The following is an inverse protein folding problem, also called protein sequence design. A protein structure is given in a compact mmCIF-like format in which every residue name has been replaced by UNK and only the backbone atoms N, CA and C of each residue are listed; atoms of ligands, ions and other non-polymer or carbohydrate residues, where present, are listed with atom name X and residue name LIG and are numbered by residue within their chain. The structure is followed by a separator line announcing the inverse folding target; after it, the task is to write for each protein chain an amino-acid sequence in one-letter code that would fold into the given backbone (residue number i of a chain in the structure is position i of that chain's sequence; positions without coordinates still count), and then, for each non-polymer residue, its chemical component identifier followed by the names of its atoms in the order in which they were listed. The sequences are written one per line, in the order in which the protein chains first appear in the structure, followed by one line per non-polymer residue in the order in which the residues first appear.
data_IF_345043042898
#
_entry.id   IF_345043042898
#
_cell.length_a   1.000
_cell.length_b   1.000
_cell.length_c   1.000
_cell.angle_alpha   90.00
_cell.angle_beta   90.00
_cell.angle_gamma   90.00
#
_symmetry.space_group_name_H-M   'P 1'
#
loop_
_entity.id
_entity.type
_entity.pdbx_description
1 polymer ?
#
# COMPACT_ATOMS: atom_id res chain seq x y z
N UNK A 1 -37.44 -8.15 -57.59
CA UNK A 1 -35.73 -8.74 -58.29
C UNK A 1 -35.16 -9.11 -56.43
N UNK A 2 -35.88 -9.37 -55.42
CA UNK A 2 -35.02 -9.11 -53.99
C UNK A 2 -33.33 -9.97 -54.40
N UNK A 3 -32.98 -9.39 -53.57
CA UNK A 3 -31.45 -9.86 -53.56
C UNK A 3 -31.80 -10.70 -51.90
N UNK A 4 -31.75 -11.84 -52.46
CA UNK A 4 -31.41 -12.53 -50.52
C UNK A 4 -29.51 -12.33 -50.50
N UNK A 5 -29.39 -11.69 -49.54
CA UNK A 5 -27.90 -11.52 -48.73
C UNK A 5 -27.84 -13.19 -48.26
N UNK A 6 -27.10 -13.47 -48.52
CA UNK A 6 -26.13 -15.04 -48.25
C UNK A 6 -25.42 -14.57 -46.91
N UNK A 7 -26.21 -15.31 -45.64
CA UNK A 7 -25.44 -15.23 -44.29
C UNK A 7 -24.37 -15.75 -43.94
N UNK A 8 -23.74 -16.90 -44.90
CA UNK A 8 -22.86 -17.54 -45.08
C UNK A 8 -21.23 -16.93 -45.19
N UNK A 9 -21.23 -15.90 -45.38
CA UNK A 9 -19.73 -15.27 -45.53
C UNK A 9 -19.55 -14.00 -44.32
N UNK A 10 -20.97 -14.33 -43.36
CA UNK A 10 -20.27 -13.59 -42.14
C UNK A 10 -19.92 -14.53 -40.85
N UNK A 11 -19.56 -16.25 -40.97
CA UNK A 11 -19.42 -17.48 -40.05
C UNK A 11 -17.86 -17.36 -40.46
N UNK A 12 -17.33 -17.32 -41.21
CA UNK A 12 -16.38 -16.94 -41.94
C UNK A 12 -14.87 -16.61 -41.14
N UNK A 13 -15.16 -15.13 -40.80
CA UNK A 13 -14.32 -14.24 -40.89
C UNK A 13 -13.98 -13.92 -38.63
N UNK A 14 -15.03 -15.11 -38.14
CA UNK A 14 -14.83 -14.93 -37.10
C UNK A 14 -13.82 -16.13 -36.22
N UNK A 15 -13.14 -16.96 -37.01
CA UNK A 15 -12.42 -18.43 -36.31
C UNK A 15 -11.16 -18.20 -36.97
N UNK A 16 -10.68 -16.86 -37.24
CA UNK A 16 -8.76 -16.93 -37.66
C UNK A 16 -8.55 -15.93 -36.62
N UNK A 17 -7.94 -16.38 -35.61
CA UNK A 17 -7.28 -15.58 -34.57
C UNK A 17 -5.98 -15.77 -35.31
N UNK A 18 -4.81 -14.98 -35.23
CA UNK A 18 -3.95 -15.09 -36.40
C UNK A 18 -3.07 -15.86 -35.10
N UNK A 19 -1.96 -17.25 -36.11
CA UNK A 19 -1.40 -17.67 -35.44
C UNK A 19 -0.09 -17.40 -35.21
N UNK A 20 0.11 -15.81 -35.32
CA UNK A 20 0.82 -14.85 -34.88
C UNK A 20 0.77 -14.09 -33.81
N UNK A 21 -0.53 -13.83 -33.63
CA UNK A 21 -1.34 -13.38 -32.33
C UNK A 21 -1.12 -13.95 -31.47
N UNK A 22 -1.42 -15.47 -31.54
CA UNK A 22 -1.10 -15.94 -30.56
C UNK A 22 -0.01 -16.23 -30.33
N UNK A 23 1.20 -16.53 -30.85
CA UNK A 23 2.27 -17.11 -30.77
C UNK A 23 2.92 -15.34 -30.03
N UNK A 24 2.90 -14.36 -30.60
CA UNK A 24 3.11 -13.23 -29.77
C UNK A 24 2.66 -13.16 -28.25
N UNK A 25 1.22 -13.20 -28.02
CA UNK A 25 0.49 -13.78 -26.67
C UNK A 25 1.11 -14.32 -26.22
N UNK A 26 1.58 -15.49 -26.42
CA UNK A 26 2.23 -16.55 -25.62
C UNK A 26 3.44 -16.45 -25.10
N UNK A 27 4.71 -15.69 -26.53
CA UNK A 27 5.61 -15.20 -25.74
C UNK A 27 5.70 -13.93 -25.38
N UNK A 28 4.94 -13.05 -25.07
CA UNK A 28 4.52 -11.82 -24.44
C UNK A 28 4.00 -12.45 -22.60
N UNK A 29 3.68 -13.37 -22.62
CA UNK A 29 3.39 -14.11 -21.13
C UNK A 29 4.15 -14.94 -20.33
N UNK A 30 5.23 -15.68 -21.49
CA UNK A 30 6.29 -16.17 -20.75
C UNK A 30 7.23 -15.48 -19.94
N UNK A 31 7.74 -14.30 -21.46
CA UNK A 31 8.95 -13.19 -20.82
C UNK A 31 8.01 -12.59 -19.39
N UNK A 32 7.02 -12.32 -19.39
CA UNK A 32 6.13 -11.41 -18.36
C UNK A 32 6.26 -12.77 -17.02
N UNK A 33 6.10 -14.07 -17.15
CA UNK A 33 6.17 -14.94 -16.37
C UNK A 33 7.70 -15.47 -15.80
N UNK A 34 8.35 -15.22 -16.33
CA UNK A 34 9.92 -15.08 -16.56
C UNK A 34 10.56 -14.00 -15.88
N UNK A 35 9.84 -13.05 -15.81
CA UNK A 35 10.19 -11.65 -15.27
C UNK A 35 9.60 -11.70 -13.73
N UNK A 36 8.67 -11.86 -13.94
CA UNK A 36 8.03 -12.59 -12.17
C UNK A 36 9.10 -13.50 -11.51
N UNK A 37 9.08 -14.34 -11.68
CA UNK A 37 9.82 -15.80 -11.28
C UNK A 37 11.43 -14.63 -10.78
N UNK A 38 12.02 -14.32 -11.90
CA UNK A 38 13.31 -13.86 -11.44
C UNK A 38 13.16 -12.81 -10.14
N UNK A 39 12.00 -11.94 -10.26
CA UNK A 39 11.94 -11.29 -9.32
C UNK A 39 11.84 -11.56 -7.57
N UNK A 40 10.55 -12.61 -7.53
CA UNK A 40 10.80 -12.95 -6.38
C UNK A 40 12.40 -14.26 -5.95
N UNK A 41 12.68 -14.54 -6.96
CA UNK A 41 13.79 -15.36 -6.99
C UNK A 41 15.09 -14.88 -5.69
N UNK A 42 14.99 -13.40 -7.11
CA UNK A 42 16.00 -12.76 -6.67
C UNK A 42 15.63 -11.46 -4.58
N UNK A 43 14.50 -11.76 -4.82
CA UNK A 43 13.71 -11.00 -3.47
C UNK A 43 13.70 -12.18 -2.11
N UNK A 44 13.99 -13.63 -2.93
CA UNK A 44 14.10 -14.54 -1.65
C UNK A 44 15.39 -14.66 -1.14
N UNK A 45 16.57 -14.27 -2.22
CA UNK A 45 17.73 -14.57 -2.13
C UNK A 45 18.28 -13.27 -1.06
N UNK A 46 17.93 -12.37 -1.43
CA UNK A 46 18.07 -10.70 -0.15
C UNK A 46 17.76 -10.89 0.89
N UNK A 47 16.51 -12.07 1.30
CA UNK A 47 15.83 -12.38 2.29
C UNK A 47 16.59 -12.76 3.06
N UNK A 48 17.11 -14.33 2.59
CA UNK A 48 18.02 -15.42 3.01
C UNK A 48 19.62 -14.73 3.69
N UNK A 49 19.59 -13.37 2.83
CA UNK A 49 20.99 -13.22 3.49
C UNK A 49 20.64 -11.86 4.66
N UNK A 50 19.43 -11.53 4.74
CA UNK A 50 18.98 -10.74 5.88
C UNK A 50 19.02 -11.28 7.22
N UNK A 51 18.22 -12.43 7.12
CA UNK A 51 17.99 -13.01 8.02
C UNK A 51 19.65 -14.04 8.22
N UNK A 52 20.84 -14.13 7.61
CA UNK A 52 22.03 -14.77 8.09
C UNK A 52 22.25 -13.40 8.67
N UNK A 53 22.36 -12.52 8.03
CA UNK A 53 23.43 -11.22 8.29
C UNK A 53 23.08 -10.39 9.70
N UNK A 54 22.04 -10.49 10.16
CA UNK A 54 20.72 -10.03 11.00
C UNK A 54 20.98 -8.29 11.24
N UNK A 55 21.62 -7.87 9.60
CA UNK A 55 22.00 -6.06 9.50
C UNK A 55 22.06 -6.14 7.88
N UNK A 56 21.80 -4.42 7.53
CA UNK A 56 21.58 -3.74 6.13
C UNK A 56 22.81 -4.19 5.97
N UNK A 57 23.97 -4.60 5.12
CA UNK A 57 25.12 -4.73 4.74
C UNK A 57 25.26 -4.29 3.16
N UNK A 58 26.31 -3.34 2.67
CA UNK A 58 26.44 -2.96 0.90
C UNK A 58 25.81 -4.06 -0.38
N UNK A 59 26.57 -5.09 0.39
CA UNK A 59 25.45 -5.96 -0.90
C UNK A 59 23.87 -6.41 -0.64
N UNK A 60 23.56 -6.18 0.25
CA UNK A 60 21.92 -6.42 0.96
C UNK A 60 21.15 -5.07 0.12
N UNK A 61 21.80 -3.93 0.77
CA UNK A 61 21.73 -2.29 0.01
C UNK A 61 21.46 -2.17 -1.37
N UNK A 62 22.67 -2.31 -2.21
CA UNK A 62 22.83 -2.82 -3.77
C UNK A 62 21.71 -3.88 -4.15
N UNK A 63 21.69 -4.89 -3.77
CA UNK A 63 20.36 -6.13 -4.34
C UNK A 63 19.01 -5.22 -3.77
N UNK A 64 18.74 -4.44 -3.39
CA UNK A 64 17.20 -3.72 -2.86
C UNK A 64 17.31 -2.95 -3.62
N UNK A 65 17.78 -1.88 -3.73
CA UNK A 65 17.82 -0.99 -4.83
C UNK A 65 17.73 -1.29 -5.97
N UNK A 66 18.17 -2.33 -6.16
CA UNK A 66 18.20 -2.86 -7.68
C UNK A 66 16.86 -3.70 -8.19
N UNK A 67 15.99 -4.43 -6.96
CA UNK A 67 14.75 -4.31 -6.69
C UNK A 67 13.94 -3.31 -7.06
N UNK A 68 14.22 -1.79 -6.24
CA UNK A 68 13.54 -0.72 -6.57
C UNK A 68 13.49 0.21 -7.77
N UNK A 69 14.63 0.14 -8.40
CA UNK A 69 14.63 0.44 -9.72
C UNK A 69 13.57 -0.03 -10.70
N UNK A 70 13.33 -1.89 -10.56
CA UNK A 70 12.24 -2.40 -11.42
C UNK A 70 11.14 -1.98 -11.41
N UNK A 71 10.91 -1.91 -10.01
CA UNK A 71 9.39 -1.98 -9.71
C UNK A 71 8.95 -0.17 -9.91
N UNK A 72 10.51 0.95 -9.75
CA UNK A 72 10.13 2.33 -10.20
C UNK A 72 10.03 1.79 -12.07
N UNK A 73 10.59 1.43 -12.59
CA UNK A 73 10.42 0.91 -14.07
C UNK A 73 8.94 0.49 -14.00
N UNK A 74 8.39 -0.14 -13.88
CA UNK A 74 6.82 -0.98 -13.56
C UNK A 74 5.98 0.10 -13.24
N UNK A 75 6.45 0.98 -12.36
CA UNK A 75 5.53 2.06 -12.06
C UNK A 75 5.89 3.12 -13.24
N UNK A 76 7.03 3.43 -13.87
CA UNK A 76 6.74 3.99 -14.82
C UNK A 76 6.08 3.41 -16.47
N UNK A 77 5.88 2.34 -16.97
CA UNK A 77 5.17 1.63 -17.70
C UNK A 77 3.52 2.08 -17.03
N UNK A 78 2.87 2.26 -16.08
CA UNK A 78 1.76 2.38 -15.81
C UNK A 78 1.22 3.86 -15.27
N UNK A 79 1.93 4.55 -14.23
CA UNK A 79 1.96 5.39 -14.06
C UNK A 79 3.08 6.75 -13.75
N UNK A 80 3.89 6.97 -14.86
CA UNK A 80 5.03 7.88 -15.36
C UNK A 80 5.28 9.17 -14.06
N UNK A 81 3.88 9.62 -13.78
CA UNK A 81 4.08 10.73 -13.06
C UNK A 81 4.63 10.01 -11.20
N UNK A 82 3.87 9.09 -10.85
CA UNK A 82 4.64 8.58 -9.48
C UNK A 82 6.31 8.21 -9.70
N UNK A 83 6.54 7.16 -10.99
CA UNK A 83 7.59 6.92 -11.08
C UNK A 83 8.71 7.98 -11.23
N UNK A 84 8.55 9.53 -12.20
CA UNK A 84 8.92 10.59 -11.64
C UNK A 84 9.27 11.05 -10.66
N UNK A 85 8.35 11.12 -9.69
CA UNK A 85 8.28 11.89 -8.30
C UNK A 85 9.15 10.71 -7.38
N UNK A 86 9.27 9.29 -7.21
CA UNK A 86 9.90 8.54 -6.72
C UNK A 86 11.10 8.75 -6.98
N UNK A 87 12.01 9.57 -7.80
CA UNK A 87 13.49 9.68 -8.01
C UNK A 87 13.52 11.16 -7.62
N UNK A 88 12.66 11.98 -7.24
CA UNK A 88 13.23 13.15 -6.55
C UNK A 88 12.87 13.07 -4.72
N UNK A 89 12.66 11.64 -4.17
CA UNK A 89 12.81 11.12 -2.90
C UNK A 89 13.96 10.80 -2.51
N UNK A 90 15.04 11.19 -1.41
CA UNK A 90 15.71 10.62 -0.85
C UNK A 90 15.10 9.06 -0.33
N UNK A 91 16.10 7.95 -0.54
CA UNK A 91 15.94 6.51 -0.32
C UNK A 91 16.27 6.60 1.10
N UNK A 92 15.84 5.19 2.09
CA UNK A 92 16.72 4.56 3.27
C UNK A 92 15.72 3.24 3.38
N UNK A 93 16.86 2.49 3.68
CA UNK A 93 16.59 0.99 4.62
C UNK A 93 16.54 1.06 5.94
N UNK A 94 15.84 0.67 6.33
CA UNK A 94 15.38 0.86 7.63
C UNK A 94 14.65 -0.69 8.46
N UNK A 95 14.94 -1.39 8.83
CA UNK A 95 14.58 -2.41 9.83
C UNK A 95 13.85 -2.24 11.02
N UNK A 96 13.36 -1.07 11.91
CA UNK A 96 12.47 -0.53 12.85
C UNK A 96 11.39 -0.17 12.88
N UNK A 97 10.78 0.17 11.22
CA UNK A 97 9.36 0.56 10.90
C UNK A 97 8.48 -1.02 10.83
N UNK A 98 7.51 -0.36 11.22
CA UNK A 98 6.12 -2.07 11.57
C UNK A 98 5.73 -2.33 10.10
N UNK A 99 6.43 -1.79 9.12
CA UNK A 99 5.67 -1.26 7.99
C UNK A 99 6.50 -1.43 6.63
N UNK A 100 5.83 -2.06 5.33
CA UNK A 100 6.73 -2.30 4.30
C UNK A 100 7.75 -0.91 3.98
N UNK A 101 6.59 0.48 3.80
CA UNK A 101 7.40 1.62 3.45
C UNK A 101 6.80 2.84 4.22
N UNK A 102 7.72 3.85 4.65
CA UNK A 102 7.03 5.00 5.05
C UNK A 102 7.64 6.35 4.62
N UNK A 103 7.20 7.16 5.25
CA UNK A 103 7.41 8.84 4.79
C UNK A 103 7.62 9.47 5.49
N UNK A 104 8.55 10.58 5.47
CA UNK A 104 8.99 11.50 6.41
C UNK A 104 9.05 12.73 5.74
N UNK A 105 9.52 14.00 6.44
CA UNK A 105 10.09 15.09 5.63
C UNK A 105 11.19 15.68 6.46
N UNK A 106 12.85 15.19 6.36
CA UNK A 106 13.44 15.90 6.84
C UNK A 106 14.52 16.45 6.53
N UNK A 107 15.27 17.83 6.93
CA UNK A 107 16.12 18.50 6.58
C UNK A 107 16.06 19.25 5.51
N UNK A 108 14.15 19.24 4.97
CA UNK A 108 14.19 20.34 3.86
C UNK A 108 13.34 19.45 2.37
N UNK A 109 14.20 17.87 2.69
CA UNK A 109 13.52 16.73 1.99
C UNK A 109 12.32 15.64 1.95
N UNK A 110 12.10 15.46 1.57
CA UNK A 110 11.27 13.81 1.80
C UNK A 110 12.00 12.78 1.86
N UNK A 111 12.16 12.10 2.56
CA UNK A 111 12.79 10.82 2.49
C UNK A 111 11.06 9.59 2.50
N UNK A 112 11.71 8.51 1.47
CA UNK A 112 11.12 7.67 1.52
C UNK A 112 11.81 6.29 2.51
N UNK A 113 11.39 5.84 3.49
CA UNK A 113 12.00 4.71 4.38
C UNK A 113 11.54 3.01 3.39
N UNK A 114 11.65 1.96 3.80
CA UNK A 114 11.84 0.91 3.27
C UNK A 114 12.36 -0.37 3.85
N UNK A 115 11.59 -1.02 5.15
CA UNK A 115 11.79 -2.46 5.22
C UNK A 115 11.84 -3.27 4.27
N UNK A 116 13.16 -3.49 3.90
CA UNK A 116 13.41 -4.82 3.12
C UNK A 116 12.80 -6.45 3.64
N UNK A 117 12.89 -6.41 4.63
CA UNK A 117 12.05 -7.54 5.42
C UNK A 117 10.28 -7.38 4.69
N UNK A 118 9.69 -6.83 5.15
CA UNK A 118 8.33 -6.25 4.64
C UNK A 118 8.24 -6.18 3.26
N UNK A 119 9.22 -5.32 2.48
CA UNK A 119 8.82 -5.08 1.09
C UNK A 119 9.36 -5.98 0.23
N UNK A 120 10.40 -6.87 0.24
CA UNK A 120 10.88 -7.60 -0.43
C UNK A 120 9.70 -8.94 -0.19
N UNK A 121 9.35 -9.27 0.34
CA UNK A 121 7.87 -10.48 0.91
C UNK A 121 6.68 -9.84 -0.28
N UNK A 122 6.43 -8.83 -0.48
CA UNK A 122 5.66 -8.31 -1.44
C UNK A 122 5.43 -8.74 -2.55
N UNK A 123 4.03 -9.13 -3.54
CA UNK A 123 4.49 -9.08 -4.66
C UNK A 123 4.44 -7.95 -5.36
N UNK A 124 4.49 -7.72 -6.83
CA UNK A 124 5.32 -6.53 -7.63
C UNK A 124 4.27 -5.21 -7.29
N UNK A 125 2.73 -5.89 -7.26
CA UNK A 125 2.07 -4.93 -7.52
C UNK A 125 2.07 -4.21 -6.38
N UNK A 126 2.06 -5.11 -5.22
CA UNK A 126 1.87 -4.30 -3.57
C UNK A 126 2.87 -3.66 -3.14
N UNK A 127 4.09 -3.57 -3.80
CA UNK A 127 5.38 -3.05 -3.95
C UNK A 127 5.13 -1.73 -5.02
N UNK A 128 5.07 -1.81 -5.69
CA UNK A 128 4.53 -0.87 -6.50
C UNK A 128 3.29 0.02 -5.82
N UNK A 129 2.54 -0.43 -5.11
CA UNK A 129 1.36 0.01 -4.39
C UNK A 129 1.90 1.33 -2.79
N UNK A 130 2.68 0.14 -2.45
CA UNK A 130 3.51 0.60 -1.07
C UNK A 130 3.96 1.83 -1.31
N UNK A 131 4.96 1.90 -2.74
CA UNK A 131 5.44 3.56 -2.99
C UNK A 131 4.65 4.31 -3.54
N UNK A 132 3.60 4.01 -4.43
CA UNK A 132 2.54 4.97 -4.51
C UNK A 132 1.80 5.66 -3.32
N UNK A 133 1.31 4.78 -2.52
CA UNK A 133 1.11 5.26 -1.03
C UNK A 133 1.82 6.16 -0.50
N UNK A 134 2.83 6.32 -0.33
CA UNK A 134 3.43 7.15 0.33
C UNK A 134 3.71 8.73 -0.62
N UNK A 135 4.01 8.04 -1.53
CA UNK A 135 3.36 9.30 -2.37
C UNK A 135 2.61 10.03 -2.53
N UNK A 136 1.49 9.62 -2.52
CA UNK A 136 0.17 10.49 -1.93
C UNK A 136 -0.36 10.78 -0.96
N UNK A 137 0.57 10.19 0.29
CA UNK A 137 0.42 11.16 1.82
C UNK A 137 1.23 12.53 1.64
N UNK A 138 2.53 12.12 0.85
CA UNK A 138 3.10 14.00 0.60
C UNK A 138 2.68 14.90 -0.34
N UNK A 139 1.68 13.99 -1.28
CA UNK A 139 0.63 14.90 -2.54
C UNK A 139 0.07 15.57 -1.62
N UNK A 140 -0.82 14.95 -0.86
CA UNK A 140 -2.16 15.26 0.03
C UNK A 140 -1.89 16.13 0.94
N UNK A 141 -0.32 15.89 1.31
CA UNK A 141 0.36 16.93 2.39
C UNK A 141 -0.41 16.45 3.76
N UNK A 142 -0.46 15.01 4.11
CA UNK A 142 -1.10 14.06 5.10
C UNK A 142 -0.28 15.00 6.62
N UNK A 143 1.02 14.72 5.95
CA UNK A 143 2.04 15.17 7.36
C UNK A 143 1.27 16.66 7.73
N UNK A 144 1.47 17.38 7.47
CA UNK A 144 1.15 19.46 7.96
C UNK A 144 -0.36 18.98 8.29
N UNK A 145 -1.44 18.13 7.46
CA UNK A 145 -2.70 17.90 7.85
C UNK A 145 -2.91 17.50 8.99
N UNK A 146 -2.38 15.99 9.61
CA UNK A 146 -2.34 15.55 10.42
C UNK A 146 -1.92 16.13 12.12
N UNK A 147 -1.08 17.23 11.75
CA UNK A 147 -0.20 17.88 12.78
C UNK A 147 -1.55 18.49 13.10
N UNK A 148 -2.42 19.32 12.23
CA UNK A 148 -3.40 19.91 12.71
C UNK A 148 -4.13 19.50 13.45
N UNK A 149 -4.88 18.01 13.36
CA UNK A 149 -6.58 17.25 13.02
C UNK A 149 -5.77 16.41 14.55
N UNK A 150 -4.81 16.27 14.60
CA UNK A 150 -4.46 15.46 15.99
C UNK A 150 -4.40 16.54 16.92
N UNK A 151 -5.01 17.51 16.95
CA UNK A 151 -5.31 18.91 18.07
C UNK A 151 -6.78 18.44 18.60
N UNK A 152 -7.27 17.93 17.90
CA UNK A 152 -8.64 17.66 18.15
C UNK A 152 -9.59 16.07 17.66
N UNK A 153 -8.70 15.40 17.24
CA UNK A 153 -8.93 13.86 16.83
C UNK A 153 -7.86 13.09 17.21
N UNK A 154 -8.12 11.97 17.86
CA UNK A 154 -7.47 10.66 18.09
C UNK A 154 -6.20 10.17 17.36
N UNK A 155 -5.30 10.31 17.53
CA UNK A 155 -3.50 10.05 16.51
C UNK A 155 -3.77 9.02 15.66
N UNK A 156 -4.54 7.82 16.04
CA UNK A 156 -5.16 6.66 15.45
C UNK A 156 -5.96 6.63 14.74
N UNK A 157 -7.13 7.48 15.09
CA UNK A 157 -8.04 7.86 13.65
C UNK A 157 -7.56 9.02 13.02
N UNK A 158 -6.89 9.64 13.05
CA UNK A 158 -6.00 10.32 11.59
C UNK A 158 -5.40 9.68 10.90
N UNK A 159 -5.11 8.48 11.60
CA UNK A 159 -3.94 7.66 10.87
C UNK A 159 -4.82 6.39 10.04
N UNK A 160 -5.88 6.41 10.11
CA UNK A 160 -6.93 5.83 9.36
C UNK A 160 -7.82 6.16 8.56
N UNK A 161 -7.80 7.13 8.87
CA UNK A 161 -8.70 8.46 8.04
C UNK A 161 -7.52 9.34 6.64
N UNK A 162 -5.74 9.21 7.04
CA UNK A 162 -5.39 9.22 6.18
C UNK A 162 -5.19 7.83 5.27
N UNK A 163 -4.89 7.10 5.56
CA UNK A 163 -4.93 5.55 4.67
C UNK A 163 -5.99 5.17 3.99
N UNK A 164 -7.33 6.03 4.47
CA UNK A 164 -8.74 5.86 3.58
C UNK A 164 -8.86 7.01 2.61
N UNK A 165 -8.34 7.83 2.83
CA UNK A 165 -7.97 9.01 1.56
C UNK A 165 -7.13 8.36 0.83
N UNK A 166 -5.96 7.85 0.71
CA UNK A 166 -5.12 7.45 -0.04
C UNK A 166 -5.03 5.90 -0.91
N UNK A 167 -5.60 4.85 0.20
CA UNK A 167 -6.29 3.82 -0.65
C UNK A 167 -7.13 4.01 -1.51
N UNK A 168 -8.00 4.89 -1.81
CA UNK A 168 -9.20 4.78 -2.66
C UNK A 168 -8.74 5.41 -4.09
N UNK A 169 -7.33 5.85 -4.35
CA UNK A 169 -6.85 6.23 -5.58
C UNK A 169 -5.79 4.91 -5.89
N UNK A 170 -5.34 3.70 -5.27
CA UNK A 170 -5.06 2.81 -5.56
C UNK A 170 -5.84 1.17 -5.64
N UNK A 171 -5.25 0.34 -6.21
CA UNK A 171 -5.85 -0.78 -7.03
C UNK A 171 -5.29 -1.58 -6.50
N UNK A 172 -5.86 -3.22 -6.42
CA UNK A 172 -5.20 -4.29 -6.05
C UNK A 172 -5.10 -4.15 -4.51
N UNK A 173 -5.40 -3.70 -3.50
CA UNK A 173 -5.04 -3.38 -2.49
C UNK A 173 -5.22 -5.02 -1.27
N UNK A 174 -4.51 -5.11 -0.76
CA UNK A 174 -4.69 -6.31 0.40
C UNK A 174 -5.66 -6.69 1.01
N UNK A 175 -6.17 -7.47 1.64
CA UNK A 175 -8.09 -7.19 2.14
C UNK A 175 -7.88 -6.73 3.34
N UNK A 176 -6.41 -6.66 3.71
CA UNK A 176 -6.66 -6.09 5.53
C UNK A 176 -6.31 -4.43 5.26
N UNK A 177 -6.28 -4.13 3.72
CA UNK A 177 -5.70 -2.33 3.40
C UNK A 177 -6.37 -1.95 4.43
N UNK A 178 -6.31 -0.64 4.88
CA UNK A 178 -7.37 0.18 5.33
C UNK A 178 -8.36 0.98 4.20
N UNK A 179 -9.23 0.47 3.71
CA UNK A 179 -10.09 0.69 2.68
C UNK A 179 -11.35 1.49 3.09
N UNK A 180 -12.12 2.21 2.31
CA UNK A 180 -13.60 2.26 2.96
C UNK A 180 -14.81 1.41 3.30
N UNK A 181 -14.38 0.06 2.49
CA UNK A 181 -15.36 -1.00 2.27
C UNK A 181 -14.48 -1.48 3.77
N UNK A 182 -13.77 -1.46 3.97
CA UNK A 182 -13.36 -2.26 5.54
C UNK A 182 -13.26 -1.47 6.88
N UNK A 183 -13.53 -0.34 6.77
CA UNK A 183 -13.77 0.73 7.53
C UNK A 183 -15.53 0.71 8.04
N UNK A 184 -15.87 0.52 7.08
CA UNK A 184 -17.42 0.60 7.37
C UNK A 184 -18.09 -1.08 7.45
N UNK A 185 -17.03 -1.45 7.03
CA UNK A 185 -17.69 -3.02 8.15
C UNK A 185 -16.90 -3.38 9.24
N UNK A 186 -15.78 -2.75 9.64
CA UNK A 186 -15.20 -3.13 10.88
C UNK A 186 -15.94 -2.01 12.22
N UNK A 187 -16.34 -0.81 12.16
CA UNK A 187 -17.34 0.26 12.66
C UNK A 187 -18.34 0.58 12.32
N UNK A 188 -18.90 -0.11 11.38
CA UNK A 188 -20.63 -0.38 11.44
C UNK A 188 -21.06 1.10 10.69
N UNK A 189 -20.36 1.50 9.94
CA UNK A 189 -20.33 2.74 9.29
C UNK A 189 -20.51 2.84 7.94
N UNK A 190 -21.43 4.40 7.47
CA UNK A 190 -21.31 4.17 6.00
C UNK A 190 -20.70 5.37 5.51
N UNK A 191 -19.50 5.44 5.40
CA UNK A 191 -18.62 6.06 5.09
C UNK A 191 -18.64 5.91 3.35
N UNK A 192 -18.59 6.99 2.64
CA UNK A 192 -18.32 7.64 0.92
C UNK A 192 -16.90 7.19 0.53
N UNK A 193 -16.32 6.56 -0.89
CA UNK A 193 -15.27 7.04 -1.01
C UNK A 193 -14.94 8.42 -1.49
N UNK A 194 -13.94 8.69 -1.76
CA UNK A 194 -13.37 9.58 -2.35
C UNK A 194 -14.00 10.96 -1.73
N UNK A 195 -14.04 11.09 0.07
CA UNK A 195 -13.37 11.98 0.87
C UNK A 195 -12.79 12.43 0.70
N UNK A 196 -12.69 13.85 1.60
CA UNK A 196 -11.77 14.69 2.56
C UNK A 196 -11.11 13.92 3.91
N UNK A 197 -9.95 14.11 4.27
CA UNK A 197 -9.16 13.79 5.34
C UNK A 197 -10.66 13.52 7.10
N UNK A 198 -10.58 15.18 6.13
CA UNK A 198 -11.25 15.86 7.83
C UNK A 198 -13.30 14.92 8.48
N UNK A 199 -13.32 14.36 6.79
CA UNK A 199 -14.72 13.87 6.71
C UNK A 199 -14.41 12.83 7.48
N UNK A 200 -13.14 11.54 7.05
CA UNK A 200 -12.70 10.51 7.97
C UNK A 200 -12.89 10.79 9.22
N UNK A 201 -11.71 11.57 9.58
CA UNK A 201 -11.31 11.85 10.50
C UNK A 201 -12.37 11.89 11.39
N UNK A 202 -13.66 12.68 11.48
CA UNK A 202 -14.62 13.07 11.81
C UNK A 202 -15.56 11.75 12.39
N UNK A 203 -16.14 10.96 11.05
CA UNK A 203 -16.79 9.99 11.26
C UNK A 203 -16.11 8.52 11.85
N UNK A 204 -15.16 8.73 12.02
CA UNK A 204 -14.04 7.53 12.36
C UNK A 204 -14.15 8.13 13.85
N UNK A 205 -13.69 9.10 14.04
CA UNK A 205 -13.87 9.53 15.86
C UNK A 205 -15.04 9.30 16.77
N UNK A 206 -16.04 10.09 15.69
CA UNK A 206 -17.74 9.29 16.67
C UNK A 206 -17.54 8.11 16.87
N UNK A 207 -17.16 6.67 16.05
CA UNK A 207 -17.18 5.78 15.59
C UNK A 207 -16.57 5.03 16.91
N UNK A 208 -15.11 5.43 17.34
CA UNK A 208 -13.97 5.44 17.98
C UNK A 208 -14.47 5.67 19.96
N UNK A 209 -15.42 6.98 19.69
CA UNK A 209 -15.63 7.17 21.35
C UNK A 209 -16.70 6.40 21.39
N UNK A 210 -17.47 6.02 20.46
CA UNK A 210 -18.54 4.86 20.99
C UNK A 210 -18.34 3.87 21.53
N UNK A 211 -17.41 3.26 20.95
CA UNK A 211 -16.05 1.96 21.19
C UNK A 211 -15.43 2.24 22.24
N UNK A 212 -14.76 2.73 22.90
CA UNK A 212 -14.42 3.31 24.47
C UNK A 212 -15.32 3.55 25.30
N UNK A 213 -16.81 4.14 24.63
CA UNK A 213 -17.80 4.23 25.88
C UNK A 213 -18.55 2.89 25.94
N UNK A 214 -18.62 2.12 24.91
CA UNK A 214 -19.51 0.55 25.47
C UNK A 214 -18.43 -0.10 26.25
N UNK A 215 -16.89 -0.32 26.32
CA UNK A 215 -15.96 -0.50 26.79
C UNK A 215 -16.01 -0.13 28.39
N UNK A 216 -16.18 0.83 28.70
CA UNK A 216 -16.42 1.93 30.15
C UNK A 216 -17.58 1.12 30.78
N UNK A 217 -18.25 0.83 29.97
CA UNK A 217 -19.92 0.32 30.51
C UNK A 217 -19.83 -0.92 30.61
N UNK A 218 -18.93 -1.58 30.99
CA UNK A 218 -18.87 -3.09 30.76
C UNK A 218 -17.89 -3.73 31.37
N UNK A 219 -18.35 -3.47 32.74
CA UNK A 219 -17.77 -4.52 33.56
C UNK A 219 -17.49 -6.31 33.28
N UNK A 220 -16.28 -7.02 33.10
CA UNK A 220 -16.92 -8.30 32.73
C UNK A 220 -17.30 -9.32 31.62
N UNK A 221 -16.34 -9.10 30.46
CA UNK A 221 -16.70 -10.34 29.43
C UNK A 221 -16.16 -9.80 28.15
N UNK A 222 -14.90 -9.45 27.56
CA UNK A 222 -14.53 -8.69 26.34
C UNK A 222 -12.56 -8.96 26.44
N UNK A 223 -12.04 -10.07 26.54
CA UNK A 223 -10.64 -10.36 26.15
C UNK A 223 -10.46 -10.38 24.63
N UNK A 224 -11.10 -10.90 24.04
CA UNK A 224 -10.96 -10.53 22.51
C UNK A 224 -11.00 -9.14 21.85
N UNK A 225 -12.00 -8.65 22.58
CA UNK A 225 -12.16 -7.09 22.30
C UNK A 225 -10.23 -6.18 22.74
N UNK A 226 -10.33 -6.55 23.84
CA UNK A 226 -8.65 -5.79 24.27
C UNK A 226 -7.56 -6.43 23.88
N UNK A 227 -7.75 -7.17 23.48
CA UNK A 227 -6.25 -7.73 22.56
C UNK A 227 -6.51 -6.88 21.02
N UNK A 228 -7.94 -7.02 20.60
CA UNK A 228 -7.44 -6.02 19.56
C UNK A 228 -7.32 -4.63 19.21
N UNK A 229 -7.33 -4.03 21.13
CA UNK A 229 -7.44 -2.38 20.96
C UNK A 229 -5.62 -2.10 21.28
N UNK A 230 -5.27 -3.44 22.24
CA UNK A 230 -3.96 -3.52 22.62
C UNK A 230 -2.97 -3.55 21.49
N UNK A 231 -3.35 -4.39 20.51
CA UNK A 231 -2.53 -4.92 18.97
C UNK A 231 -2.46 -3.43 18.39
N UNK A 232 -3.85 -3.04 18.47
CA UNK A 232 -3.52 -1.38 17.56
C UNK A 232 -3.08 -0.56 18.99
N UNK A 233 -3.21 -0.25 19.60
CA UNK A 233 -2.79 0.78 20.96
C UNK A 233 -0.98 0.42 20.89
N UNK A 234 -0.66 -1.13 20.40
CA UNK A 234 1.03 -0.91 20.63
C UNK A 234 1.91 -0.13 19.53
N UNK A 235 1.14 0.06 18.68
CA UNK A 235 2.08 0.85 17.70
C UNK A 235 1.51 2.42 17.75
N UNK A 236 0.98 3.05 18.86
CA UNK A 236 0.76 4.73 18.84
C UNK A 236 1.86 4.84 20.11
N UNK A 237 2.32 4.32 20.88
CA UNK A 237 3.40 4.33 22.38
C UNK A 237 5.01 4.84 22.28
N UNK A 238 5.14 4.97 20.50
CA UNK A 238 6.59 5.38 20.83
C UNK A 238 6.96 6.99 19.78
N UNK A 239 5.87 7.92 20.90
CA UNK A 239 6.27 9.19 20.02
C UNK A 239 6.76 10.00 21.73
N UNK A 240 7.43 9.60 22.23
CA UNK A 240 8.36 10.57 23.30
C UNK A 240 9.85 11.13 22.74
N UNK A 241 9.83 11.97 21.76
CA UNK A 241 11.29 13.02 21.29
C UNK A 241 11.16 13.19 19.48
N UNK A 242 10.34 14.39 19.61
CA UNK A 242 10.58 15.43 18.43
C UNK A 242 11.03 14.81 17.10
N UNK A 243 10.87 13.84 17.08
CA UNK A 243 10.63 13.57 15.23
C UNK A 243 9.18 13.07 14.26
N UNK A 244 9.29 13.98 13.48
CA UNK A 244 8.46 14.02 12.89
C UNK A 244 7.65 12.87 12.14
N UNK A 245 5.88 12.56 12.38
CA UNK A 245 5.36 11.56 12.33
C UNK A 245 5.75 11.10 10.92
N UNK A 246 5.95 9.22 11.08
CA UNK A 246 6.19 8.52 10.44
C UNK A 246 4.87 7.77 9.82
N UNK A 247 4.15 7.79 8.61
CA UNK A 247 3.21 7.11 7.92
C UNK A 247 3.95 5.74 7.05
N UNK A 248 2.80 4.52 7.27
CA UNK A 248 2.84 3.24 7.68
C UNK A 248 2.19 2.85 6.22
N UNK A 249 2.60 2.14 5.29
CA UNK A 249 1.82 1.09 4.35
C UNK A 249 1.70 -0.35 5.08
N UNK A 250 0.23 -0.33 6.04
CA UNK A 250 0.37 -1.84 6.47
C UNK A 250 -0.22 -2.48 5.30
N UNK A 251 0.64 -3.87 5.12
CA UNK A 251 0.47 -5.22 4.73
C UNK A 251 0.56 -5.96 5.66
N UNK A 252 -0.62 -7.03 6.50
CA UNK A 252 -0.88 -8.04 7.63
C UNK A 252 0.40 -9.02 7.30
N UNK A 253 1.06 -9.61 8.18
CA UNK A 253 1.28 -10.61 8.28
C UNK A 253 0.56 -12.32 7.84
N UNK A 254 0.75 -12.84 6.77
CA UNK A 254 0.53 -14.10 6.87
C UNK A 254 1.38 -15.16 7.26
#
# INVERSE_FOLDING_TARGET
MERVCKTEDIVEQRGMVDANDMADTKRTMTETLSRLYDHRKEAGALLDLLDGEGKITPLIEKGVQKILERVNGRIMEDDPFFAYFYLQLDHQLRTDIASPTASNFKGGRYCLYINPYQFLSLPMEQMKNAIKHEILHILLQHMSRANILKKSYDSYVVNLAMDAVVNNYLQDMPRDAITVPYLNERFSLELKPFRTLEYYASKLQAAYDQLKADKDGQDTQSQEVDQELSDIEGESDQDQGGDPVEYTFNAERT
#
